data_IF_253237457688
#
_entry.id   IF_253237457688
#
_cell.length_a   1.000
_cell.length_b   1.000
_cell.length_c   1.000
_cell.angle_alpha   90.00
_cell.angle_beta   90.00
_cell.angle_gamma   90.00
#
_symmetry.space_group_name_H-M   'P 1'
#
loop_
_entity.id
_entity.type
_entity.pdbx_description
1 polymer ?
#
# COMPACT_ATOMS: atom_id res chain seq x y z
N UNK A 1 65.07 -2.29 -0.66
CA UNK A 1 65.71 -1.40 -0.58
C UNK A 1 65.36 -0.23 -1.54
N UNK A 2 64.75 0.71 -1.50
CA UNK A 2 65.00 2.50 -1.78
C UNK A 2 64.19 3.39 -1.47
N UNK A 3 64.56 4.14 -0.96
CA UNK A 3 63.93 5.00 -0.31
C UNK A 3 63.98 6.09 -1.27
N UNK A 4 62.85 7.12 -1.48
CA UNK A 4 63.32 8.26 -2.28
C UNK A 4 62.20 9.48 -1.26
N UNK A 5 62.96 10.54 -0.89
CA UNK A 5 63.29 11.21 -0.20
C UNK A 5 62.34 12.69 -1.05
N UNK A 6 61.46 13.30 -0.10
CA UNK A 6 61.13 14.91 -0.34
C UNK A 6 62.60 16.00 -0.36
N UNK A 7 61.74 17.09 -1.17
CA UNK A 7 63.03 17.88 -0.95
C UNK A 7 61.71 19.55 0.02
N UNK A 8 61.80 19.87 0.52
CA UNK A 8 60.80 20.96 0.80
C UNK A 8 61.99 22.39 0.69
N UNK A 9 60.78 23.19 0.73
CA UNK A 9 61.34 24.26 0.22
C UNK A 9 61.04 25.84 0.98
N UNK A 10 60.98 26.53 1.73
CA UNK A 10 60.86 27.78 3.05
C UNK A 10 60.64 29.33 1.90
N UNK A 11 59.79 30.14 2.93
CA UNK A 11 59.47 31.03 2.90
C UNK A 11 59.58 32.32 1.29
N UNK A 12 58.73 33.18 1.37
CA UNK A 12 59.05 34.68 2.42
C UNK A 12 57.68 35.55 1.84
N UNK A 13 57.41 36.18 2.70
CA UNK A 13 57.03 37.10 3.31
C UNK A 13 56.84 38.15 2.36
N UNK A 14 55.57 39.47 1.85
CA UNK A 14 55.32 40.75 1.82
C UNK A 14 54.46 41.04 2.18
N UNK A 15 53.81 41.78 2.77
CA UNK A 15 52.97 43.12 3.07
C UNK A 15 52.67 44.08 1.82
N UNK A 16 51.47 44.32 1.26
CA UNK A 16 50.98 45.92 0.98
C UNK A 16 49.70 45.91 0.87
N UNK A 17 49.47 46.97 2.28
CA UNK A 17 48.41 47.34 2.38
C UNK A 17 47.70 48.57 1.25
N UNK A 18 46.32 48.42 1.21
CA UNK A 18 45.23 48.96 0.38
C UNK A 18 44.36 49.46 0.63
N UNK A 19 43.66 50.64 1.63
CA UNK A 19 42.82 51.28 1.73
C UNK A 19 42.01 51.47 0.64
N UNK A 20 40.59 51.18 0.50
CA UNK A 20 39.42 51.43 0.09
C UNK A 20 37.85 50.94 1.02
N UNK A 21 37.66 52.08 1.25
CA UNK A 21 36.03 52.11 2.09
C UNK A 21 35.02 52.53 0.98
N UNK A 22 34.61 51.76 0.31
CA UNK A 22 32.81 52.13 0.14
C UNK A 22 32.15 50.98 0.62
N UNK A 23 31.30 51.89 1.88
CA UNK A 23 30.12 51.27 1.93
C UNK A 23 29.10 51.00 0.93
N UNK A 24 28.18 49.50 1.21
CA UNK A 24 27.43 49.31 0.68
C UNK A 24 26.16 48.82 1.62
N UNK A 25 26.32 49.41 2.25
CA UNK A 25 24.69 49.04 3.38
C UNK A 25 23.72 48.44 2.43
N UNK A 26 23.78 47.70 2.13
CA UNK A 26 22.46 46.77 1.33
C UNK A 26 21.37 46.21 2.61
N UNK A 27 20.72 46.78 2.76
CA UNK A 27 19.66 46.71 4.20
C UNK A 27 19.08 45.23 3.58
N UNK A 28 19.34 43.96 4.09
CA UNK A 28 18.43 42.86 4.03
C UNK A 28 17.38 42.81 4.76
N UNK A 29 15.97 43.61 3.54
CA UNK A 29 14.81 43.77 4.18
C UNK A 29 14.02 42.04 4.99
N UNK A 30 14.49 42.70 6.02
CA UNK A 30 13.51 41.16 7.11
C UNK A 30 12.15 41.10 7.35
N UNK A 31 11.46 40.60 5.78
CA UNK A 31 10.22 40.22 5.45
C UNK A 31 9.31 40.36 7.25
N UNK A 32 8.76 40.92 7.82
CA UNK A 32 8.01 41.34 9.46
C UNK A 32 6.90 40.05 8.93
N UNK A 33 7.20 38.72 9.00
CA UNK A 33 5.95 37.58 8.92
C UNK A 33 6.29 36.51 8.41
N UNK A 34 7.45 35.82 7.82
CA UNK A 34 7.33 34.69 7.78
C UNK A 34 7.97 33.55 8.88
N UNK A 35 6.64 32.74 9.15
CA UNK A 35 6.62 31.89 10.01
C UNK A 35 7.99 30.83 10.09
N UNK A 36 8.45 30.46 10.88
CA UNK A 36 9.59 29.59 11.04
C UNK A 36 9.16 28.40 10.15
N UNK A 37 9.85 27.83 9.42
CA UNK A 37 9.33 26.45 9.08
C UNK A 37 9.29 25.24 10.10
N UNK A 38 8.39 24.85 10.26
CA UNK A 38 7.67 23.49 11.46
C UNK A 38 8.55 22.56 11.12
N UNK A 39 9.73 22.44 10.12
CA UNK A 39 9.97 21.30 9.85
C UNK A 39 11.77 21.34 10.58
N UNK A 40 12.67 22.55 10.29
CA UNK A 40 14.02 22.82 10.26
C UNK A 40 14.00 24.56 11.07
N UNK A 41 13.27 25.00 11.45
CA UNK A 41 13.43 25.94 12.40
C UNK A 41 13.61 27.51 11.42
N UNK A 42 14.38 27.26 10.14
CA UNK A 42 14.65 28.52 9.90
C UNK A 42 13.39 29.19 9.17
N UNK A 43 13.98 30.34 8.92
CA UNK A 43 12.82 31.46 8.38
C UNK A 43 12.78 31.53 7.18
N UNK A 44 13.81 31.17 6.17
CA UNK A 44 14.23 31.70 4.73
C UNK A 44 13.02 30.75 3.88
N UNK A 45 12.30 29.89 4.06
CA UNK A 45 11.76 29.13 3.19
C UNK A 45 10.28 28.91 4.09
N UNK A 46 9.31 28.18 2.89
CA UNK A 46 8.54 27.69 3.55
C UNK A 46 8.55 26.32 3.91
N UNK A 47 7.46 25.53 4.49
CA UNK A 47 7.11 24.08 5.41
C UNK A 47 7.30 23.21 4.11
N UNK A 48 6.53 23.61 3.23
CA UNK A 48 6.05 22.98 2.24
C UNK A 48 7.25 22.70 1.05
N UNK A 49 8.38 24.04 1.18
CA UNK A 49 9.72 23.92 0.56
C UNK A 49 10.58 23.24 1.20
N UNK A 50 10.83 23.26 2.20
CA UNK A 50 11.78 22.37 3.03
C UNK A 50 12.66 21.31 2.39
N UNK A 51 13.68 21.46 2.20
CA UNK A 51 14.62 20.29 1.81
C UNK A 51 14.67 18.96 2.48
N UNK A 52 14.56 19.55 4.07
CA UNK A 52 14.14 18.18 5.07
C UNK A 52 13.17 17.81 4.71
N UNK A 53 11.94 18.13 3.53
CA UNK A 53 10.54 17.60 4.24
C UNK A 53 10.64 16.88 2.62
N UNK A 54 11.41 17.01 1.54
CA UNK A 54 11.63 15.99 0.66
C UNK A 54 11.62 15.03 0.52
N UNK A 55 11.10 14.36 0.78
CA UNK A 55 10.58 12.69 0.49
C UNK A 55 10.79 12.59 -1.15
N UNK A 56 11.68 11.72 -1.18
CA UNK A 56 12.22 11.21 -2.68
C UNK A 56 11.89 9.49 -2.93
N UNK A 57 10.27 10.01 -3.51
CA UNK A 57 9.24 8.69 -3.48
C UNK A 57 9.86 7.55 -4.03
N UNK A 58 11.42 7.53 -5.07
CA UNK A 58 12.02 6.69 -5.64
C UNK A 58 13.09 5.61 -4.48
N UNK A 59 13.39 6.25 -4.22
CA UNK A 59 14.66 5.62 -2.61
C UNK A 59 13.59 5.52 -1.30
N UNK A 60 12.62 6.63 -1.06
CA UNK A 60 11.93 5.70 0.04
C UNK A 60 12.96 6.73 1.74
N UNK A 61 13.65 8.11 0.97
CA UNK A 61 14.60 8.77 1.56
C UNK A 61 14.06 10.07 1.90
N UNK A 62 14.36 10.85 2.78
CA UNK A 62 13.98 12.36 2.89
C UNK A 62 15.81 13.21 2.82
N UNK A 63 15.72 14.48 2.10
CA UNK A 63 16.92 15.33 2.36
C UNK A 63 17.47 14.94 1.11
N UNK A 64 17.02 14.94 -0.22
CA UNK A 64 17.71 14.81 -1.52
C UNK A 64 16.51 14.67 -2.61
N UNK A 65 17.11 15.62 -3.10
CA UNK A 65 16.18 15.67 -4.77
C UNK A 65 16.59 14.46 -5.74
N UNK A 66 16.18 14.39 -6.70
CA UNK A 66 16.32 13.30 -8.16
C UNK A 66 17.60 13.39 -8.48
N UNK A 67 18.15 14.34 -8.76
CA UNK A 67 19.57 14.55 -9.39
C UNK A 67 21.05 14.61 -8.19
N UNK A 68 20.31 14.28 -6.77
CA UNK A 68 21.32 14.17 -6.15
C UNK A 68 21.36 12.16 -5.63
N UNK A 69 20.51 11.43 -5.88
CA UNK A 69 19.72 10.55 -5.32
C UNK A 69 20.51 9.50 -6.60
N UNK A 70 21.66 8.91 -5.76
CA UNK A 70 22.53 8.02 -6.05
C UNK A 70 22.05 6.16 -5.57
N UNK A 71 20.49 6.27 -5.88
CA UNK A 71 20.30 4.94 -5.91
C UNK A 71 19.38 4.30 -6.90
N UNK A 72 19.26 3.08 -7.82
CA UNK A 72 19.06 2.86 -9.04
C UNK A 72 17.60 2.93 -8.77
N UNK A 73 17.06 3.84 -9.63
CA UNK A 73 15.61 4.11 -10.26
C UNK A 73 14.56 3.16 -9.87
N UNK A 74 13.73 3.47 -9.12
CA UNK A 74 12.30 2.51 -8.75
C UNK A 74 11.75 1.34 -9.82
N UNK A 75 12.01 1.75 -10.64
CA UNK A 75 11.88 0.84 -11.88
C UNK A 75 12.44 -0.35 -12.37
N UNK A 76 14.38 -0.03 -11.34
CA UNK A 76 14.54 -1.52 -11.80
C UNK A 76 14.26 -2.33 -10.85
N UNK A 77 13.59 -1.87 -10.07
CA UNK A 77 13.12 -3.06 -8.97
C UNK A 77 11.77 -3.53 -9.59
N UNK A 78 11.95 -5.40 -9.66
CA UNK A 78 11.24 -6.11 -10.33
C UNK A 78 10.16 -6.23 -8.99
N UNK A 79 9.03 -7.20 -9.11
CA UNK A 79 8.38 -7.48 -8.23
C UNK A 79 8.74 -8.77 -7.82
N UNK A 80 8.25 -8.87 -6.63
CA UNK A 80 9.15 -9.95 -5.33
C UNK A 80 8.34 -11.20 -5.80
N UNK A 81 9.23 -12.45 -6.09
CA UNK A 81 8.70 -13.62 -6.42
C UNK A 81 8.19 -14.39 -4.84
N UNK A 82 6.67 -14.82 -4.78
CA UNK A 82 6.35 -15.08 -3.38
C UNK A 82 5.84 -16.29 -3.55
N UNK A 83 5.86 -17.46 -2.41
CA UNK A 83 5.37 -18.92 -2.28
C UNK A 83 6.02 -19.48 -3.34
N UNK A 84 7.36 -19.19 -3.70
CA UNK A 84 8.14 -20.27 -4.68
C UNK A 84 8.46 -21.68 -4.42
N UNK A 85 8.17 -22.20 -2.98
CA UNK A 85 8.24 -23.92 -2.68
C UNK A 85 6.92 -23.80 -2.15
N UNK A 86 5.85 -23.60 -2.69
CA UNK A 86 4.42 -23.79 -2.66
C UNK A 86 3.90 -24.30 -3.96
N UNK A 87 3.53 -25.48 -4.38
CA UNK A 87 2.59 -25.94 -5.35
C UNK A 87 2.23 -25.08 -5.46
N UNK A 88 1.58 -24.68 -7.22
CA UNK A 88 0.68 -23.93 -7.87
C UNK A 88 0.04 -23.08 -7.21
N UNK A 89 0.93 -22.31 -5.66
CA UNK A 89 0.79 -20.86 -4.90
C UNK A 89 1.66 -19.80 -5.26
N UNK A 90 2.62 -20.25 -6.15
CA UNK A 90 4.01 -19.01 -6.39
C UNK A 90 2.80 -17.71 -7.25
N UNK A 91 3.43 -16.35 -6.74
CA UNK A 91 2.67 -14.93 -7.07
C UNK A 91 3.85 -14.50 -7.15
N UNK A 92 3.60 -13.32 -7.65
CA UNK A 92 4.61 -12.00 -7.69
C UNK A 92 3.69 -10.95 -7.03
N UNK A 93 4.89 -10.53 -5.92
CA UNK A 93 4.17 -9.37 -4.74
C UNK A 93 4.88 -7.68 -5.01
N UNK A 94 3.83 -6.88 -5.42
CA UNK A 94 3.97 -5.66 -5.62
C UNK A 94 3.76 -5.03 -4.70
N UNK A 95 4.54 -3.96 -4.12
CA UNK A 95 4.57 -3.57 -2.54
C UNK A 95 3.83 -1.94 -3.45
N UNK A 96 2.80 -1.89 -2.69
CA UNK A 96 2.03 -0.67 -2.42
C UNK A 96 2.46 0.56 -2.30
N UNK A 97 2.73 1.65 -3.35
CA UNK A 97 3.37 2.84 -2.81
C UNK A 97 2.43 3.51 -2.46
N UNK A 98 2.47 3.81 -1.10
CA UNK A 98 1.62 5.25 -0.18
C UNK A 98 1.77 6.63 -0.98
N UNK A 99 1.85 6.85 -1.70
CA UNK A 99 1.71 7.94 -2.46
C UNK A 99 0.96 9.18 -1.12
N UNK A 100 0.70 9.88 -0.24
CA UNK A 100 0.12 10.66 0.24
C UNK A 100 -1.41 11.36 -0.98
N UNK A 101 -0.94 11.47 -1.63
CA UNK A 101 -1.90 12.06 -2.93
C UNK A 101 -2.72 11.22 -3.07
N UNK A 102 -2.47 10.10 -3.24
CA UNK A 102 -3.31 9.06 -3.55
C UNK A 102 -4.15 8.46 -2.44
N UNK A 103 -3.59 8.54 -1.54
CA UNK A 103 -4.30 8.22 -0.19
C UNK A 103 -5.29 9.09 0.15
N UNK A 104 -5.60 10.45 -0.15
CA UNK A 104 -6.43 11.42 -0.30
C UNK A 104 -7.03 11.18 -1.63
N UNK A 105 -7.17 10.99 -2.77
CA UNK A 105 -7.95 10.90 -3.69
C UNK A 105 -8.65 9.26 -3.82
N UNK A 106 -7.85 8.17 -3.37
CA UNK A 106 -9.13 6.94 -2.53
C UNK A 106 -9.67 7.49 -1.75
N UNK A 107 -9.46 8.23 -0.24
CA UNK A 107 -10.18 8.60 0.67
C UNK A 107 -11.78 9.36 -0.06
N UNK A 108 -11.04 10.13 -0.98
CA UNK A 108 -12.42 10.90 -1.31
C UNK A 108 -13.50 10.30 -2.65
N UNK A 109 -12.62 8.94 -3.11
CA UNK A 109 -13.70 8.28 -4.00
C UNK A 109 -14.73 7.39 -3.30
N UNK A 110 -15.71 7.37 -4.02
CA UNK A 110 -16.67 6.13 -3.74
C UNK A 110 -17.34 5.50 -4.97
N UNK A 111 -17.76 4.13 -3.98
CA UNK A 111 -18.38 3.17 -4.91
C UNK A 111 -20.30 3.10 -4.95
N UNK A 112 -21.07 3.85 -5.89
CA UNK A 112 -22.41 3.86 -5.80
C UNK A 112 -22.43 1.98 -6.51
N UNK A 113 -23.13 1.79 -5.36
CA UNK A 113 -24.43 0.61 -5.52
C UNK A 113 -25.30 0.80 -6.10
N UNK A 114 -26.14 0.54 -6.94
CA UNK A 114 -27.57 0.54 -7.44
C UNK A 114 -28.24 -0.95 -6.87
N UNK A 115 -28.90 -1.03 -5.94
CA UNK A 115 -29.85 -2.06 -5.31
C UNK A 115 -30.67 -2.54 -5.90
N UNK A 116 -31.84 -1.23 -6.27
CA UNK A 116 -33.00 -1.58 -6.84
C UNK A 116 -33.11 -0.43 -8.20
N UNK A 117 -33.51 -0.93 -9.25
CA UNK A 117 -33.84 -0.71 -9.97
C UNK A 117 -32.45 -0.16 -11.49
N UNK A 118 -32.79 0.38 -12.06
CA UNK A 118 -31.50 1.35 -12.76
C UNK A 118 -31.13 2.40 -12.59
N UNK A 119 -29.82 3.38 -13.03
CA UNK A 119 -29.54 4.12 -13.00
C UNK A 119 -28.51 4.55 -14.28
N UNK A 120 -28.30 5.31 -15.02
CA UNK A 120 -27.43 5.76 -15.75
C UNK A 120 -25.95 6.73 -14.89
N UNK A 121 -24.66 6.34 -15.39
CA UNK A 121 -23.66 7.47 -14.65
C UNK A 121 -24.35 9.20 -15.00
N UNK A 122 -25.19 9.39 -15.99
CA UNK A 122 -25.52 11.10 -15.81
C UNK A 122 -26.68 11.46 -14.52
N UNK A 123 -27.60 10.12 -14.11
CA UNK A 123 -28.48 10.12 -13.72
C UNK A 123 -27.71 11.07 -12.04
N UNK A 124 -26.96 9.83 -12.05
CA UNK A 124 -26.34 9.83 -10.61
C UNK A 124 -25.64 10.94 -10.23
N UNK A 125 -25.01 11.87 -11.65
CA UNK A 125 -23.41 12.88 -11.14
C UNK A 125 -25.36 13.90 -11.10
N UNK A 126 -26.27 14.12 -11.73
CA UNK A 126 -27.38 15.12 -11.44
C UNK A 126 -27.63 14.88 -10.40
N UNK A 127 -28.11 13.95 -9.60
CA UNK A 127 -28.66 13.49 -8.19
C UNK A 127 -27.75 14.29 -7.24
N UNK A 128 -26.38 13.84 -7.28
CA UNK A 128 -25.35 14.63 -6.48
C UNK A 128 -25.12 15.87 -6.71
N UNK A 129 -25.26 16.35 -7.78
CA UNK A 129 -25.06 18.00 -8.39
C UNK A 129 -26.85 18.69 -7.85
N UNK A 130 -27.19 18.11 -7.20
CA UNK A 130 -29.00 18.54 -6.69
C UNK A 130 -28.82 18.65 -5.19
N UNK A 131 -28.33 17.03 -4.92
CA UNK A 131 -28.27 16.94 -3.39
C UNK A 131 -27.13 17.74 -2.80
N UNK A 132 -26.26 18.04 -3.49
CA UNK A 132 -24.92 18.72 -2.51
C UNK A 132 -24.74 20.21 -3.48
N UNK A 133 -25.20 21.20 -3.03
CA UNK A 133 -24.91 22.54 -3.49
C UNK A 133 -23.41 22.95 -3.57
N UNK A 134 -22.91 22.17 -4.09
CA UNK A 134 -21.40 22.60 -4.45
C UNK A 134 -20.99 23.15 -6.19
N UNK A 135 -21.60 24.38 -6.57
CA UNK A 135 -21.26 24.79 -7.37
C UNK A 135 -19.85 25.09 -8.64
N UNK A 136 -18.73 24.26 -7.58
CA UNK A 136 -17.94 24.40 -8.68
C UNK A 136 -17.00 22.70 -8.81
N UNK A 137 -17.84 22.06 -8.39
CA UNK A 137 -17.44 21.12 -8.27
C UNK A 137 -17.96 19.71 -9.35
N UNK A 138 -17.33 19.28 -10.48
CA UNK A 138 -17.56 18.22 -11.58
C UNK A 138 -18.07 17.29 -10.89
N UNK A 139 -18.91 17.15 -11.42
CA UNK A 139 -19.60 15.45 -10.95
C UNK A 139 -19.46 14.83 -11.81
N UNK A 140 -18.45 13.51 -11.70
CA UNK A 140 -18.41 12.29 -12.59
C UNK A 140 -18.58 11.01 -12.08
N UNK A 141 -19.63 10.30 -12.52
CA UNK A 141 -19.44 9.34 -12.41
C UNK A 141 -18.78 8.41 -13.52
N UNK A 142 -18.24 6.93 -13.48
CA UNK A 142 -17.52 6.03 -14.30
C UNK A 142 -18.17 4.59 -13.92
N UNK A 143 -18.91 3.96 -14.77
CA UNK A 143 -19.11 2.75 -14.54
C UNK A 143 -18.07 1.89 -14.56
N UNK A 144 -17.68 0.92 -13.61
CA UNK A 144 -17.02 0.32 -13.43
C UNK A 144 -17.51 -1.62 -13.50
N UNK A 145 -18.67 -1.58 -13.04
CA UNK A 145 -19.56 -2.91 -13.39
C UNK A 145 -20.89 -2.92 -13.44
N UNK A 146 -21.46 -3.77 -13.72
CA UNK A 146 -23.03 -3.94 -13.70
C UNK A 146 -23.77 -3.32 -12.20
N UNK A 147 -24.51 -2.00 -12.58
CA UNK A 147 -24.94 -1.28 -11.22
C UNK A 147 -23.66 -0.89 -10.06
N UNK A 148 -22.74 -1.11 -10.77
CA UNK A 148 -21.53 -0.28 -9.64
C UNK A 148 -20.96 0.80 -10.54
N UNK A 149 -20.60 2.18 -9.85
CA UNK A 149 -20.15 3.42 -10.27
C UNK A 149 -18.49 3.80 -9.36
N UNK A 150 -18.04 3.95 -10.04
CA UNK A 150 -17.19 4.70 -8.92
C UNK A 150 -17.47 6.53 -9.46
N UNK A 151 -17.25 7.41 -8.52
CA UNK A 151 -17.58 8.98 -7.98
C UNK A 151 -16.24 9.33 -7.40
N UNK A 152 -15.84 10.56 -7.24
CA UNK A 152 -14.95 11.20 -6.48
C UNK A 152 -15.92 12.46 -6.02
N UNK A 153 -15.91 12.71 -4.42
CA UNK A 153 -16.67 13.65 -3.69
C UNK A 153 -15.54 14.68 -3.49
N UNK A 154 -16.08 16.38 -3.11
CA UNK A 154 -15.39 16.63 -2.57
C UNK A 154 -14.40 16.59 -1.30
N UNK A 155 -14.61 15.36 -0.78
CA UNK A 155 -14.34 15.17 0.60
C UNK A 155 -14.46 14.12 0.79
N UNK A 156 -13.65 13.14 1.67
CA UNK A 156 -13.65 12.28 2.38
C UNK A 156 -14.72 12.12 3.19
N UNK A 157 -14.83 13.10 4.12
CA UNK A 157 -16.08 13.61 4.83
C UNK A 157 -17.23 13.28 4.69
N UNK A 158 -17.77 13.65 3.04
CA UNK A 158 -18.60 13.27 2.67
C UNK A 158 -19.30 12.50 2.39
N UNK A 159 -18.04 11.25 1.86
CA UNK A 159 -18.02 9.69 1.94
C UNK A 159 -18.67 9.31 2.59
N UNK A 160 -18.41 9.54 3.59
CA UNK A 160 -18.81 8.87 4.96
C UNK A 160 -19.74 9.32 5.71
N UNK A 161 -20.17 10.66 4.99
CA UNK A 161 -22.20 10.58 5.91
C UNK A 161 -22.61 10.11 4.94
N UNK A 162 -22.54 10.08 3.63
CA UNK A 162 -23.24 9.04 2.33
C UNK A 162 -23.43 7.82 2.74
N UNK A 163 -22.12 7.16 2.82
CA UNK A 163 -21.85 5.74 3.05
C UNK A 163 -22.95 5.16 4.25
N UNK A 164 -23.73 5.89 5.33
CA UNK A 164 -24.39 5.87 6.19
C UNK A 164 -26.18 5.43 6.08
N UNK A 165 -26.27 6.19 4.60
CA UNK A 165 -28.02 5.61 4.34
C UNK A 165 -28.17 5.27 2.73
N UNK A 166 -29.08 4.72 2.97
CA UNK A 166 -29.62 4.21 1.62
C UNK A 166 -29.83 5.26 0.69
N UNK A 167 -29.85 6.04 -0.76
CA UNK A 167 -30.36 7.11 -1.09
C UNK A 167 -31.24 6.18 -2.56
N UNK A 168 -32.06 7.36 -2.52
CA UNK A 168 -33.03 7.34 -3.50
C UNK A 168 -33.20 8.29 -4.54
N UNK A 169 -33.33 8.13 -6.10
CA UNK A 169 -33.37 9.38 -6.52
C UNK A 169 -35.63 9.83 -6.59
N UNK A 170 -35.61 10.89 -6.63
CA UNK A 170 -36.66 11.78 -6.24
C UNK A 170 -37.58 11.27 -7.77
N UNK A 171 -38.66 10.46 -7.82
CA UNK A 171 -39.73 10.44 -8.83
C UNK A 171 -39.26 8.79 -9.54
N UNK A 172 -37.83 8.22 -9.09
CA UNK A 172 -38.02 6.90 -9.88
C UNK A 172 -38.10 6.18 -8.40
N UNK A 173 -38.26 4.86 -8.64
CA UNK A 173 -38.19 3.58 -8.05
C UNK A 173 -36.81 2.95 -7.72
N UNK A 174 -35.53 3.76 -7.36
CA UNK A 174 -34.46 3.26 -7.36
C UNK A 174 -33.99 3.40 -5.93
N UNK A 175 -32.80 2.54 -5.67
CA UNK A 175 -32.53 2.58 -4.51
C UNK A 175 -31.07 2.56 -4.60
N UNK A 176 -29.97 3.03 -4.17
CA UNK A 176 -28.47 2.48 -4.24
C UNK A 176 -28.03 3.42 -2.83
N UNK A 177 -26.55 2.79 -2.93
CA UNK A 177 -25.50 2.55 -1.73
C UNK A 177 -24.70 3.32 -1.71
N UNK A 178 -23.65 4.43 -0.84
CA UNK A 178 -22.44 4.88 -1.36
C UNK A 178 -21.78 4.25 -0.30
N UNK A 179 -20.39 3.70 -0.85
CA UNK A 179 -19.25 2.82 -0.16
C UNK A 179 -18.05 3.57 -0.29
N UNK A 180 -17.29 3.43 0.69
CA UNK A 180 -15.87 4.26 0.23
C UNK A 180 -15.17 3.62 -0.80
N UNK A 181 -14.12 3.89 -1.34
CA UNK A 181 -13.36 3.43 -2.26
C UNK A 181 -12.42 2.23 -1.78
N UNK A 182 -12.65 0.79 -1.88
CA UNK A 182 -11.85 0.02 -1.87
C UNK A 182 -10.91 -0.56 -3.02
N UNK A 183 -9.80 -1.14 -2.91
CA UNK A 183 -8.55 -1.86 -3.71
C UNK A 183 -9.20 -2.77 -3.97
N UNK A 184 -10.16 -3.62 -3.23
CA UNK A 184 -10.58 -5.11 -3.67
C UNK A 184 -11.91 -4.77 -5.09
N UNK A 185 -12.33 -3.93 -5.38
CA UNK A 185 -12.95 -3.39 -6.31
C UNK A 185 -12.18 -3.84 -7.87
N UNK A 186 -13.10 -5.20 -8.55
CA UNK A 186 -12.10 -5.69 -9.45
C UNK A 186 -11.04 -6.74 -8.97
N UNK A 187 -10.85 -6.39 -7.64
CA UNK A 187 -9.25 -7.90 -7.15
C UNK A 187 -10.06 -9.45 -7.68
N UNK A 188 -9.44 -9.85 -8.22
CA UNK A 188 -9.70 -11.58 -7.95
C UNK A 188 -9.96 -12.30 -7.06
N UNK A 189 -9.02 -12.01 -6.05
CA UNK A 189 -9.61 -12.49 -4.75
C UNK A 189 -8.41 -11.42 -3.68
N UNK A 190 -7.97 -12.15 -2.92
CA UNK A 190 -7.42 -11.21 -1.28
C UNK A 190 -6.39 -12.58 -0.77
N UNK A 191 -5.25 -12.32 -0.78
CA UNK A 191 -4.56 -13.23 0.05
C UNK A 191 -4.85 -13.49 1.50
N UNK A 192 -4.67 -14.55 2.15
CA UNK A 192 -5.22 -15.31 3.28
C UNK A 192 -3.71 -14.97 3.95
N UNK A 193 -3.68 -14.80 5.23
CA UNK A 193 -3.32 -14.28 6.57
C UNK A 193 -3.24 -15.24 7.52
N UNK A 194 -1.86 -15.71 8.05
CA UNK A 194 -1.74 -16.40 9.24
C UNK A 194 -0.25 -16.38 10.06
N UNK A 195 -0.12 -16.38 11.44
CA UNK A 195 1.01 -16.29 12.00
C UNK A 195 1.81 -17.78 11.89
N UNK A 196 2.70 -17.85 11.85
CA UNK A 196 3.43 -18.89 11.44
C UNK A 196 4.61 -18.51 12.89
N UNK A 197 4.93 -20.32 13.10
CA UNK A 197 6.51 -20.53 13.81
C UNK A 197 7.20 -20.40 13.00
N UNK A 198 7.96 -19.85 13.11
CA UNK A 198 9.41 -20.55 11.79
C UNK A 198 10.57 -21.54 12.43
N UNK A 199 11.03 -22.58 12.51
CA UNK A 199 11.88 -23.27 12.79
C UNK A 199 13.03 -23.01 11.69
N UNK A 200 14.34 -23.64 12.34
CA UNK A 200 15.52 -23.78 11.72
C UNK A 200 16.43 -22.22 11.49
N UNK A 201 16.24 -21.36 11.81
CA UNK A 201 16.69 -20.46 11.46
C UNK A 201 18.04 -19.78 12.40
N UNK A 202 19.38 -20.14 11.57
CA UNK A 202 20.42 -19.90 12.42
C UNK A 202 20.52 -18.70 13.40
N UNK A 203 20.71 -18.74 14.70
CA UNK A 203 20.76 -17.26 15.24
C UNK A 203 21.93 -16.21 14.78
N UNK A 204 22.82 -16.24 13.98
CA UNK A 204 23.75 -15.50 13.46
C UNK A 204 23.06 -14.61 12.18
N UNK A 205 21.81 -15.46 11.61
CA UNK A 205 21.37 -14.90 10.26
C UNK A 205 20.26 -14.51 10.82
N UNK A 206 19.83 -14.13 12.09
CA UNK A 206 18.48 -13.48 12.18
C UNK A 206 17.74 -11.91 12.05
N UNK A 207 18.60 -12.04 10.72
CA UNK A 207 18.47 -10.49 10.63
C UNK A 207 17.06 -10.57 9.97
N UNK A 208 16.48 -8.98 10.61
CA UNK A 208 15.51 -8.68 9.62
C UNK A 208 14.81 -9.07 8.25
N UNK A 209 15.96 -8.74 7.21
CA UNK A 209 15.70 -9.20 6.03
C UNK A 209 15.96 -10.56 5.95
N UNK A 210 16.64 -10.90 6.38
CA UNK A 210 16.31 -12.47 5.92
C UNK A 210 15.45 -13.97 6.62
N UNK A 211 14.62 -12.77 7.30
CA UNK A 211 13.37 -13.64 8.04
C UNK A 211 12.89 -13.46 7.50
N UNK A 212 12.69 -12.31 6.55
CA UNK A 212 11.39 -11.73 5.56
C UNK A 212 11.65 -12.52 4.11
N UNK A 213 12.99 -12.69 3.91
CA UNK A 213 13.22 -13.33 2.46
C UNK A 213 12.53 -15.16 2.75
N UNK A 214 12.93 -15.66 3.96
CA UNK A 214 12.79 -17.01 4.34
C UNK A 214 10.67 -16.82 4.83
N UNK A 215 10.28 -16.35 4.95
CA UNK A 215 8.36 -16.75 4.95
C UNK A 215 8.29 -16.14 3.37
N UNK A 216 8.92 -15.29 2.69
CA UNK A 216 9.17 -15.41 1.09
C UNK A 216 9.30 -17.03 0.63
N UNK A 217 9.33 -17.39 0.56
CA UNK A 217 9.45 -19.28 0.43
C UNK A 217 8.36 -19.40 0.14
N UNK A 218 7.08 -19.31 1.01
CA UNK A 218 6.22 -19.99 1.25
C UNK A 218 4.62 -18.62 1.16
N UNK A 219 5.17 -17.83 0.96
CA UNK A 219 4.36 -16.22 0.78
C UNK A 219 4.90 -14.97 0.76
N UNK A 220 3.91 -14.46 0.92
CA UNK A 220 4.72 -12.99 1.27
C UNK A 220 4.37 -12.28 3.05
N UNK A 221 5.92 -11.95 3.38
CA UNK A 221 6.33 -11.58 4.67
C UNK A 221 5.60 -10.40 4.90
N UNK A 222 4.48 -10.11 5.78
CA UNK A 222 3.51 -9.20 6.18
C UNK A 222 4.08 -8.30 7.68
N UNK A 223 4.76 -9.51 8.63
CA UNK A 223 4.98 -8.62 9.69
C UNK A 223 6.09 -9.62 10.62
N UNK A 224 6.92 -9.77 11.27
CA UNK A 224 7.67 -10.43 11.91
C UNK A 224 7.46 -9.91 13.95
N UNK A 225 7.73 -11.07 14.47
CA UNK A 225 7.35 -10.68 15.68
C UNK A 225 8.92 -10.57 16.36
N UNK A 226 9.10 -9.09 16.69
CA UNK A 226 10.36 -8.62 16.78
C UNK A 226 10.84 -9.59 18.61
N UNK A 227 9.79 -9.37 18.89
CA UNK A 227 10.16 -10.25 20.32
C UNK A 227 10.46 -11.88 20.58
N UNK A 228 10.05 -12.49 19.31
CA UNK A 228 10.42 -13.80 19.30
C UNK A 228 11.72 -14.08 17.98
N UNK A 229 12.50 -12.66 18.05
CA UNK A 229 13.60 -13.00 16.98
C UNK A 229 14.60 -13.61 17.12
N UNK A 230 15.22 -13.82 18.68
CA UNK A 230 16.35 -14.54 19.41
C UNK A 230 15.41 -15.19 19.89
N UNK A 231 14.26 -15.75 20.24
CA UNK A 231 14.06 -16.91 21.08
C UNK A 231 14.49 -18.50 19.80
N UNK A 232 15.33 -19.71 20.80
CA UNK A 232 15.77 -20.89 20.44
C UNK A 232 15.41 -21.25 19.30
N UNK A 233 13.85 -21.82 19.47
CA UNK A 233 13.35 -22.52 18.58
C UNK A 233 12.47 -22.38 17.40
N UNK A 234 11.78 -20.73 17.54
CA UNK A 234 11.44 -20.51 16.73
C UNK A 234 11.48 -19.07 16.19
N UNK A 235 10.69 -18.50 15.65
CA UNK A 235 10.41 -16.86 15.32
C UNK A 235 9.20 -16.89 14.60
N UNK A 236 8.37 -15.88 14.92
CA UNK A 236 6.89 -15.57 14.52
C UNK A 236 6.90 -14.82 13.64
N UNK A 237 6.46 -15.40 12.73
CA UNK A 237 6.00 -14.64 11.37
C UNK A 237 4.71 -14.60 10.63
N UNK A 238 4.19 -13.38 10.20
CA UNK A 238 2.45 -13.42 9.65
C UNK A 238 3.01 -13.53 8.21
N UNK A 239 2.50 -14.03 7.76
CA UNK A 239 2.87 -14.67 6.06
C UNK A 239 1.60 -14.82 5.50
N UNK A 240 1.13 -13.96 4.20
CA UNK A 240 0.27 -13.71 3.49
C UNK A 240 0.63 -14.73 2.39
N UNK A 241 -0.46 -15.61 1.98
CA UNK A 241 -0.30 -16.82 0.92
C UNK A 241 -1.27 -16.56 0.27
N UNK A 242 -1.79 -17.44 -1.33
CA UNK A 242 -3.02 -17.27 -1.45
C UNK A 242 -4.10 -18.68 -0.80
N UNK A 243 -3.22 -19.58 -0.15
CA UNK A 243 -4.10 -20.51 0.72
C UNK A 243 -2.96 -21.07 2.04
N UNK A 244 -3.20 -20.47 2.99
CA UNK A 244 -2.68 -20.75 4.01
C UNK A 244 -2.51 -22.61 4.41
N UNK A 245 -3.46 -22.87 4.07
CA UNK A 245 -3.75 -24.68 3.87
C UNK A 245 -2.35 -25.08 3.53
N UNK A 246 -2.18 -24.90 2.58
CA UNK A 246 -1.41 -25.34 1.22
C UNK A 246 0.39 -25.20 1.54
N UNK A 247 0.42 -24.43 2.75
CA UNK A 247 1.84 -24.27 3.12
C UNK A 247 1.97 -25.43 3.70
N UNK A 248 3.62 -25.55 3.39
CA UNK A 248 4.11 -27.16 3.38
C UNK A 248 4.89 -26.62 4.97
N UNK A 249 5.49 -28.58 5.52
CA UNK A 249 5.63 -27.62 7.04
C UNK A 249 6.84 -27.58 7.04
N UNK A 250 7.42 -27.90 5.78
CA UNK A 250 9.10 -27.40 5.83
C UNK A 250 9.70 -27.00 4.04
N UNK A 251 10.61 -25.85 4.03
CA UNK A 251 10.91 -24.93 2.81
C UNK A 251 12.67 -25.36 3.18
N UNK A 252 13.17 -26.18 1.80
CA UNK A 252 14.52 -25.92 1.59
C UNK A 252 15.23 -24.34 0.91
N UNK A 253 16.38 -24.10 1.73
CA UNK A 253 16.96 -22.98 1.55
C UNK A 253 17.89 -22.55 1.15
N UNK A 254 19.30 -21.87 0.30
CA UNK A 254 20.20 -21.79 0.52
C UNK A 254 20.85 -20.61 1.04
N UNK A 255 21.86 -20.63 2.47
CA UNK A 255 22.17 -19.61 2.54
C UNK A 255 23.65 -19.33 2.61
N UNK A 256 24.02 -18.78 1.57
CA UNK A 256 25.20 -18.68 1.27
C UNK A 256 25.53 -20.14 0.39
N UNK A 257 26.82 -20.36 0.96
CA UNK A 257 27.42 -22.01 0.53
C UNK A 257 26.36 -23.01 1.42
N UNK A 258 25.43 -22.73 2.30
CA UNK A 258 25.10 -23.63 2.94
C UNK A 258 23.65 -24.17 2.72
N UNK A 259 22.82 -25.36 2.77
CA UNK A 259 21.26 -25.31 2.67
C UNK A 259 20.47 -25.43 3.75
N UNK A 260 19.26 -24.99 4.22
CA UNK A 260 19.06 -25.32 5.39
C UNK A 260 17.09 -25.42 5.19
N UNK A 261 16.90 -26.12 5.63
CA UNK A 261 15.49 -26.53 5.91
C UNK A 261 15.09 -25.38 7.16
N UNK A 262 13.48 -24.93 6.47
CA UNK A 262 13.21 -24.04 8.00
C UNK A 262 11.90 -24.76 7.97
N UNK A 263 11.34 -24.89 8.98
CA UNK A 263 9.88 -25.57 9.41
C UNK A 263 8.90 -24.46 9.51
N UNK A 264 7.43 -24.57 8.87
CA UNK A 264 6.37 -23.87 9.69
C UNK A 264 5.47 -24.54 9.84
N UNK A 265 4.67 -24.18 10.96
CA UNK A 265 4.45 -24.12 11.98
C UNK A 265 2.90 -22.94 11.97
N UNK A 266 1.76 -23.41 11.02
CA UNK A 266 0.86 -22.67 11.68
C UNK A 266 0.23 -22.36 12.78
N UNK A 267 0.08 -21.06 13.34
CA UNK A 267 -0.17 -21.02 14.56
C UNK A 267 -2.53 -20.65 14.36
N UNK A 268 -3.23 -21.66 14.83
CA UNK A 268 -4.49 -21.54 14.58
C UNK A 268 -5.33 -20.54 15.87
N UNK A 269 -5.92 -19.33 15.08
CA UNK A 269 -6.32 -18.29 15.94
C UNK A 269 -7.92 -19.27 16.60
N UNK A 270 -8.34 -19.12 17.73
CA UNK A 270 -9.46 -19.35 17.91
C UNK A 270 -10.86 -18.92 17.02
N UNK A 271 -10.23 -17.37 16.25
CA UNK A 271 -10.82 -16.82 15.66
C UNK A 271 -11.29 -17.58 14.32
N UNK A 272 -10.26 -18.07 13.52
CA UNK A 272 -10.18 -18.97 12.31
C UNK A 272 -10.91 -20.08 12.50
N UNK A 273 -11.74 -20.75 13.46
CA UNK A 273 -12.21 -21.87 13.87
C UNK A 273 -13.79 -21.14 13.76
N UNK A 274 -14.39 -20.36 13.83
CA UNK A 274 -15.34 -19.80 13.28
C UNK A 274 -15.98 -19.51 12.35
N UNK A 275 -14.85 -18.56 11.94
CA UNK A 275 -15.10 -18.83 10.30
C UNK A 275 -14.76 -19.62 8.80
N UNK A 276 -14.46 -20.71 9.68
CA UNK A 276 -14.77 -22.33 8.77
C UNK A 276 -15.84 -22.93 9.10
N UNK A 277 -16.19 -22.67 10.29
CA UNK A 277 -17.92 -23.44 10.64
C UNK A 277 -18.55 -22.87 10.81
N UNK A 278 -19.08 -21.78 10.11
CA UNK A 278 -19.67 -21.16 8.91
C UNK A 278 -20.25 -20.98 7.37
N UNK A 279 -18.44 -21.63 7.24
CA UNK A 279 -18.22 -21.89 5.59
C UNK A 279 -18.74 -23.62 5.27
N UNK A 280 -18.43 -24.54 6.61
CA UNK A 280 -18.85 -25.61 6.36
C UNK A 280 -20.44 -25.67 6.22
N UNK A 281 -20.61 -25.11 7.27
CA UNK A 281 -22.31 -25.19 7.26
C UNK A 281 -22.88 -24.59 6.13
N UNK A 282 -22.76 -24.00 5.25
CA UNK A 282 -23.07 -23.18 4.95
C UNK A 282 -23.01 -24.26 3.09
N UNK A 283 -22.32 -24.93 3.21
CA UNK A 283 -21.96 -26.10 1.95
C UNK A 283 -22.89 -27.06 1.83
N UNK A 284 -23.05 -27.53 3.02
CA UNK A 284 -24.01 -28.78 3.85
C UNK A 284 -25.37 -29.28 3.54
N UNK A 285 -26.14 -27.61 3.09
CA UNK A 285 -27.61 -27.37 2.90
C UNK A 285 -27.66 -27.32 1.09
N UNK A 286 -27.47 -27.90 0.32
CA UNK A 286 -28.17 -27.88 -1.20
C UNK A 286 -29.59 -28.57 -0.90
N UNK A 287 -30.80 -27.63 -0.47
CA UNK A 287 -31.78 -27.55 -1.05
C UNK A 287 -32.21 -27.69 -2.72
N UNK A 288 -32.31 -28.94 -2.67
CA UNK A 288 -32.56 -29.24 -4.25
C UNK A 288 -34.31 -28.93 -4.55
N UNK A 289 -34.20 -27.78 -4.95
CA UNK A 289 -35.58 -27.13 -5.53
C UNK A 289 -35.86 -27.98 -6.69
N UNK A 290 -36.30 -28.33 -6.76
CA UNK A 290 -36.50 -29.08 -8.04
C UNK A 290 -37.90 -28.27 -8.83
N UNK A 291 -37.37 -27.85 -10.17
CA UNK A 291 -38.09 -27.05 -11.24
C UNK A 291 -39.15 -27.48 -11.45
N UNK A 292 -40.15 -27.56 -11.72
CA UNK A 292 -41.85 -27.95 -12.43
C UNK A 292 -41.28 -28.35 -13.81
N UNK A 293 -41.23 -29.70 -14.31
CA UNK A 293 -41.18 -30.30 -15.58
C UNK A 293 -42.14 -29.39 -16.92
N UNK A 294 -42.24 -28.30 -17.88
CA UNK A 294 -43.41 -28.17 -18.49
C UNK A 294 -43.87 -29.76 -19.20
N UNK A 295 -44.94 -29.78 -19.32
CA UNK A 295 -45.81 -30.56 -20.33
C UNK A 295 -45.55 -30.52 -21.92
N UNK A 296 -44.55 -31.28 -22.91
CA UNK A 296 -44.64 -31.67 -23.69
C UNK A 296 -46.07 -31.37 -24.60
N UNK A 297 -46.16 -30.81 -25.33
CA UNK A 297 -47.46 -30.52 -26.23
C UNK A 297 -46.96 -31.26 -27.35
N UNK A 298 -47.61 -32.17 -28.06
CA UNK A 298 -47.50 -33.11 -29.47
C UNK A 298 -48.48 -32.36 -30.01
N UNK A 299 -48.21 -32.19 -31.61
CA UNK A 299 -48.66 -31.76 -32.44
C UNK A 299 -48.51 -32.58 -33.25
N UNK A 300 -49.47 -33.39 -33.27
CA UNK A 300 -50.25 -34.38 -34.70
C UNK A 300 -50.88 -33.47 -35.40
N UNK A 301 -49.84 -33.43 -36.52
CA UNK A 301 -50.33 -33.42 -38.12
C UNK A 301 -49.12 -32.69 -38.92
#
# INVERSE_FOLDING_TARGET
>A
MKQRQFPGGSDESKTAQGKHQSDINQGKQQNPGRLACTICGLKNHSTGECRRNMFYELCGFANHTILDCKREPFWNVGPELCAAQVMNQSFFYIDENIDPKVVREKASTAIITVRKGELSAKQIENEFKTVVSSEHWKWIARKIADNKFAMRFPSAKMVLEYSKFDLGVKGLDVQFSVEPWTSAVSAKGQLQQAWFKVGGIPVDQRGLRTIAKIGGLVGKTMQIDESTRFNRDFVRIKIACRNVELVPPSAECNMGMYIYDFLFEREVSQDDDMLNHEVANAVENPEVQASPKRPRTETIF
#
